data_IF_810899736765
#
_entry.id   IF_810899736765
#
_cell.length_a   1.000
_cell.length_b   1.000
_cell.length_c   1.000
_cell.angle_alpha   90.00
_cell.angle_beta   90.00
_cell.angle_gamma   90.00
#
_symmetry.space_group_name_H-M   'P 1'
#
loop_
_entity.id
_entity.type
_entity.pdbx_description
1 polymer ?
#
# COMPACT_ATOMS: atom_id res chain seq x y z
N UNK A 1 -79.06 -7.56 -21.31
CA UNK A 1 -79.88 -8.00 -20.13
C UNK A 1 -77.82 -8.02 -18.95
N UNK A 2 -78.19 -7.53 -18.46
CA UNK A 2 -78.08 -7.65 -16.56
C UNK A 2 -77.30 -8.52 -16.16
N UNK A 3 -76.34 -7.41 -16.02
CA UNK A 3 -75.82 -7.46 -14.23
C UNK A 3 -75.09 -8.28 -13.57
N UNK A 4 -74.21 -8.47 -13.38
CA UNK A 4 -73.43 -8.61 -11.89
C UNK A 4 -72.35 -8.37 -11.14
N UNK A 5 -72.19 -7.04 -10.36
CA UNK A 5 -71.76 -6.15 -9.88
C UNK A 5 -71.03 -6.76 -8.72
N UNK A 6 -69.37 -6.73 -8.70
CA UNK A 6 -68.68 -7.42 -7.34
C UNK A 6 -68.07 -6.49 -6.44
N UNK A 7 -68.72 -5.93 -5.98
CA UNK A 7 -67.98 -4.90 -4.65
C UNK A 7 -66.66 -5.62 -3.94
N UNK A 8 -65.68 -4.38 -3.61
CA UNK A 8 -64.56 -4.36 -2.56
C UNK A 8 -64.59 -5.54 -1.44
N UNK A 9 -63.62 -6.58 -1.38
CA UNK A 9 -62.72 -6.15 -0.38
C UNK A 9 -61.88 -6.15 -0.54
N UNK A 10 -60.74 -4.79 0.74
CA UNK A 10 -59.37 -4.93 1.26
C UNK A 10 -58.63 -6.21 2.04
N UNK A 11 -58.13 -6.71 1.26
CA UNK A 11 -57.33 -7.78 2.65
C UNK A 11 -55.68 -6.76 2.81
N UNK A 12 -55.18 -6.72 3.93
CA UNK A 12 -54.10 -5.95 4.48
C UNK A 12 -52.87 -7.02 4.03
N UNK A 13 -52.04 -6.61 2.99
CA UNK A 13 -50.72 -6.64 3.19
C UNK A 13 -49.92 -6.19 3.85
N UNK A 14 -49.49 -7.10 4.86
CA UNK A 14 -48.49 -6.76 6.28
C UNK A 14 -47.30 -7.12 5.51
N UNK A 15 -46.50 -6.11 5.93
CA UNK A 15 -45.14 -6.02 5.79
C UNK A 15 -44.25 -7.15 6.21
N UNK A 16 -42.93 -7.96 5.17
CA UNK A 16 -42.66 -8.89 6.18
C UNK A 16 -41.29 -8.09 6.98
N UNK A 17 -42.05 -8.41 8.20
CA UNK A 17 -40.73 -8.33 9.64
C UNK A 17 -39.37 -9.17 9.34
N UNK A 18 -38.44 -8.56 9.43
CA UNK A 18 -37.04 -8.57 9.63
C UNK A 18 -36.84 -9.99 10.03
N UNK A 19 -36.30 -10.84 9.97
CA UNK A 19 -35.86 -12.20 10.40
C UNK A 19 -34.02 -11.96 10.40
N UNK A 20 -33.75 -11.80 11.60
CA UNK A 20 -32.59 -11.29 12.27
C UNK A 20 -31.47 -13.04 11.91
N UNK A 21 -31.02 -13.01 11.13
CA UNK A 21 -30.37 -14.59 10.93
C UNK A 21 -28.66 -14.10 11.82
N UNK A 22 -28.98 -14.60 13.19
CA UNK A 22 -28.07 -15.01 14.29
C UNK A 22 -26.87 -15.37 13.51
N UNK A 23 -25.64 -15.39 13.27
CA UNK A 23 -24.39 -15.80 12.71
C UNK A 23 -23.89 -16.55 13.72
N UNK A 24 -23.87 -17.91 13.99
CA UNK A 24 -23.21 -18.43 14.57
C UNK A 24 -21.75 -18.24 14.49
N UNK A 25 -20.81 -18.38 15.13
CA UNK A 25 -19.88 -17.85 14.76
C UNK A 25 -18.71 -19.47 15.36
N UNK A 26 -18.45 -20.13 14.05
CA UNK A 26 -17.71 -21.09 13.51
C UNK A 26 -16.76 -20.74 14.21
N UNK A 27 -15.56 -21.45 14.84
CA UNK A 27 -14.34 -21.32 14.79
C UNK A 27 -13.37 -21.77 13.75
N UNK A 28 -12.96 -21.14 12.92
CA UNK A 28 -12.54 -21.47 12.11
C UNK A 28 -10.86 -21.90 11.93
N UNK A 29 -10.71 -22.94 12.15
CA UNK A 29 -9.43 -23.50 12.41
C UNK A 29 -8.37 -22.77 11.15
N UNK A 30 -6.90 -22.48 11.80
CA UNK A 30 -6.19 -22.07 11.18
C UNK A 30 -5.33 -23.31 10.40
N UNK A 31 -5.65 -23.03 9.09
CA UNK A 31 -4.74 -24.20 7.67
C UNK A 31 -3.81 -23.35 7.87
N UNK A 32 -2.33 -23.81 8.50
CA UNK A 32 -1.16 -23.87 8.38
C UNK A 32 -0.62 -24.44 7.28
N UNK A 33 -1.08 -23.54 5.88
CA UNK A 33 -0.09 -23.86 4.81
C UNK A 33 0.70 -22.55 3.83
N UNK A 34 1.70 -22.89 3.67
CA UNK A 34 2.81 -22.10 3.18
C UNK A 34 2.00 -21.47 1.64
N UNK A 35 1.69 -20.43 1.56
CA UNK A 35 1.55 -20.16 -0.20
C UNK A 35 2.15 -18.75 0.00
N UNK A 36 3.16 -18.21 -0.77
CA UNK A 36 4.20 -17.57 -1.27
C UNK A 36 3.56 -16.00 -1.63
N UNK A 37 3.99 -15.05 -1.16
CA UNK A 37 3.91 -13.82 -1.74
C UNK A 37 2.95 -13.66 -3.17
N UNK A 38 2.73 -12.22 -3.44
CA UNK A 38 2.39 -11.41 -4.06
C UNK A 38 0.78 -11.35 -4.14
N UNK A 39 0.42 -13.32 -4.02
CA UNK A 39 -1.24 -13.35 -4.75
C UNK A 39 -2.25 -12.94 -3.50
N UNK A 40 -1.59 -12.93 -2.30
CA UNK A 40 -2.48 -12.53 -1.35
C UNK A 40 -3.25 -10.83 -1.08
N UNK A 41 -2.62 -10.41 -2.01
CA UNK A 41 -3.46 -9.25 -2.32
C UNK A 41 -4.74 -9.01 -2.49
N UNK A 42 -5.00 -10.18 -3.40
CA UNK A 42 -6.19 -10.15 -4.59
C UNK A 42 -7.18 -11.22 -3.44
N UNK A 43 -6.79 -11.40 -2.20
CA UNK A 43 -7.78 -12.49 -1.48
C UNK A 43 -7.91 -11.64 -0.08
N UNK A 44 -7.25 -10.68 -0.27
CA UNK A 44 -6.90 -9.89 1.50
C UNK A 44 -8.27 -9.03 1.46
N UNK A 45 -8.53 -8.75 -0.31
CA UNK A 45 -8.84 -6.97 -0.24
C UNK A 45 -10.53 -7.11 -0.49
N UNK A 46 -11.21 -8.47 0.38
CA UNK A 46 -12.70 -8.36 0.90
C UNK A 46 -12.72 -7.45 2.05
N UNK A 47 -11.37 -7.17 3.17
CA UNK A 47 -11.44 -5.95 3.87
C UNK A 47 -11.64 -4.55 3.37
N UNK A 48 -12.56 -3.82 4.00
CA UNK A 48 -12.44 -2.07 3.52
C UNK A 48 -11.01 -1.59 4.31
N UNK A 49 -10.27 -1.43 3.56
CA UNK A 49 -9.08 -0.40 3.96
C UNK A 49 -9.55 1.15 3.53
N UNK A 50 -9.41 2.39 4.72
CA UNK A 50 -9.52 3.20 4.41
C UNK A 50 -8.61 4.16 4.86
N UNK A 51 -7.78 4.03 5.69
CA UNK A 51 -6.21 4.67 6.03
C UNK A 51 -5.45 3.75 5.90
N UNK A 52 -4.20 4.50 6.03
CA UNK A 52 -2.81 4.33 5.82
C UNK A 52 -2.49 3.23 7.42
N UNK A 53 -3.39 3.52 8.48
CA UNK A 53 -3.11 2.54 9.33
C UNK A 53 -3.86 1.12 9.15
N UNK A 54 -4.84 0.80 8.60
CA UNK A 54 -5.55 -0.02 8.13
C UNK A 54 -4.71 -0.82 7.12
N UNK A 55 -3.93 -0.02 6.17
CA UNK A 55 -2.65 -1.09 5.17
C UNK A 55 -1.64 -1.21 6.25
N UNK A 56 -1.31 -0.88 7.07
CA UNK A 56 -0.16 -0.90 7.91
C UNK A 56 -0.36 -2.27 8.90
N UNK A 57 -2.02 -2.46 9.42
CA UNK A 57 -2.19 -3.49 10.51
C UNK A 57 -1.92 -4.87 8.80
N UNK A 58 -2.95 -4.60 8.18
CA UNK A 58 -2.65 -5.73 7.37
C UNK A 58 -1.55 -6.07 6.39
N UNK A 59 -0.83 -5.73 6.24
CA UNK A 59 0.59 -5.42 5.39
C UNK A 59 1.46 -6.14 6.71
N UNK A 60 1.52 -6.17 7.79
CA UNK A 60 2.34 -6.91 9.40
C UNK A 60 1.60 -8.04 9.63
N UNK A 61 0.53 -8.06 9.63
CA UNK A 61 -0.45 -9.45 9.38
C UNK A 61 -0.12 -10.41 9.10
N UNK A 62 -0.05 -10.15 7.38
CA UNK A 62 0.04 -10.64 6.10
C UNK A 62 1.63 -11.25 6.04
N UNK A 63 2.77 -10.35 6.92
CA UNK A 63 3.77 -10.63 5.92
C UNK A 63 4.97 -11.53 6.84
N UNK A 64 5.29 -12.75 6.49
CA UNK A 64 6.25 -13.33 7.58
C UNK A 64 7.51 -13.11 7.54
N UNK A 65 8.25 -11.84 6.93
CA UNK A 65 9.48 -11.59 6.54
C UNK A 65 9.56 -10.57 6.19
N UNK A 66 8.37 -9.47 5.97
CA UNK A 66 8.62 -8.01 5.77
C UNK A 66 7.65 -6.94 6.96
N UNK A 67 8.42 -5.63 7.01
CA UNK A 67 8.27 -5.28 8.28
C UNK A 67 7.68 -4.05 7.64
N UNK A 68 6.14 -3.57 7.98
CA UNK A 68 5.91 -2.52 7.24
C UNK A 68 6.07 -1.11 7.40
N UNK A 69 6.34 -0.39 6.91
CA UNK A 69 7.12 1.27 7.06
C UNK A 69 5.96 2.48 6.51
N UNK A 70 5.42 3.11 7.81
CA UNK A 70 5.02 3.84 7.49
C UNK A 70 6.03 5.23 6.94
N UNK A 71 6.12 5.70 5.51
CA UNK A 71 6.28 6.73 4.94
C UNK A 71 5.93 8.44 5.58
N UNK A 72 4.78 8.80 5.43
CA UNK A 72 4.19 9.58 6.26
C UNK A 72 2.65 9.41 6.49
N UNK A 73 2.09 10.34 7.21
CA UNK A 73 0.84 10.17 7.64
C UNK A 73 -0.32 11.70 7.22
N UNK A 74 -1.60 11.47 6.95
CA UNK A 74 -2.68 12.18 6.35
C UNK A 74 -2.39 13.71 7.24
N UNK A 75 -1.56 13.74 8.43
CA UNK A 75 -1.70 15.01 9.19
C UNK A 75 -0.37 15.70 8.62
N UNK A 76 0.22 15.60 7.79
CA UNK A 76 1.41 15.78 7.11
C UNK A 76 3.06 15.50 7.81
N UNK A 77 3.22 14.29 8.77
CA UNK A 77 4.15 14.20 9.47
C UNK A 77 5.39 13.61 8.44
N UNK A 78 6.22 13.22 8.30
CA UNK A 78 7.00 12.65 7.67
C UNK A 78 7.92 11.58 8.36
N UNK A 79 7.34 10.44 8.08
CA UNK A 79 8.40 9.90 9.66
C UNK A 79 9.79 9.10 8.56
N UNK A 80 9.74 8.77 7.40
CA UNK A 80 10.44 8.21 6.04
C UNK A 80 11.09 9.78 5.22
N UNK A 81 12.06 10.57 5.64
CA UNK A 81 12.44 11.58 4.47
C UNK A 81 12.97 11.21 3.03
N UNK A 82 11.87 11.72 2.33
CA UNK A 82 12.41 11.42 1.06
C UNK A 82 13.92 12.15 0.57
N UNK A 83 14.94 11.94 0.05
CA UNK A 83 16.29 12.48 -0.11
C UNK A 83 16.75 12.21 -1.86
N UNK A 84 17.39 12.87 -2.39
CA UNK A 84 17.66 12.62 -3.68
C UNK A 84 19.07 11.92 -3.10
N UNK A 85 18.88 11.10 -3.42
CA UNK A 85 19.86 9.87 -3.23
C UNK A 85 20.97 9.99 -4.79
N UNK A 86 20.41 9.98 -5.55
CA UNK A 86 20.91 9.85 -7.43
C UNK A 86 21.43 11.15 -6.78
N UNK A 87 21.14 12.04 -6.96
CA UNK A 87 22.19 13.23 -7.22
C UNK A 87 23.56 12.99 -6.10
N UNK A 88 22.78 12.93 -4.93
CA UNK A 88 24.11 12.11 -3.66
C UNK A 88 24.91 11.18 -4.23
N UNK A 89 24.81 10.15 -4.64
CA UNK A 89 25.74 9.29 -4.96
C UNK A 89 26.28 9.10 -6.38
N UNK A 90 25.86 10.07 -7.33
CA UNK A 90 26.63 10.31 -8.54
C UNK A 90 27.99 10.29 -8.94
N UNK A 91 28.43 11.43 -7.92
CA UNK A 91 29.85 11.46 -7.82
C UNK A 91 30.72 10.12 -7.62
N UNK A 92 29.81 9.12 -6.83
CA UNK A 92 30.61 8.06 -6.36
C UNK A 92 30.78 6.71 -6.72
N UNK A 93 29.47 7.03 -7.61
CA UNK A 93 28.80 5.51 -7.67
C UNK A 93 29.24 5.52 -9.44
N UNK A 94 29.54 4.19 -9.59
CA UNK A 94 30.26 3.45 -10.97
C UNK A 94 29.20 2.86 -11.84
N UNK A 95 28.48 2.87 -13.19
CA UNK A 95 27.72 2.27 -13.63
C UNK A 95 28.00 0.65 -14.23
N UNK A 96 26.86 0.16 -13.38
CA UNK A 96 26.76 -1.41 -14.12
C UNK A 96 26.27 -1.61 -15.03
N UNK A 97 26.93 -2.17 -16.13
CA UNK A 97 26.37 -2.39 -17.73
C UNK A 97 25.74 -4.06 -17.41
N UNK A 98 24.39 -4.00 -17.83
CA UNK A 98 24.15 -5.33 -17.91
C UNK A 98 23.56 -5.55 -16.32
N UNK A 99 22.73 -4.62 -15.35
CA UNK A 99 22.44 -5.40 -14.20
C UNK A 99 21.02 -6.40 -14.28
N UNK A 100 20.39 -6.05 -15.20
CA UNK A 100 19.57 -7.31 -15.80
C UNK A 100 19.15 -8.83 -15.80
N UNK A 101 21.05 -8.86 -16.26
CA UNK A 101 21.29 -10.38 -16.57
C UNK A 101 22.11 -10.85 -15.01
N UNK A 102 21.84 -10.30 -14.09
CA UNK A 102 22.18 -10.44 -12.64
C UNK A 102 21.27 -11.02 -11.69
N UNK A 103 21.30 -12.05 -11.52
CA UNK A 103 20.13 -12.76 -10.74
C UNK A 103 20.37 -12.57 -8.99
N UNK A 104 21.68 -12.80 -8.68
CA UNK A 104 21.81 -13.04 -7.43
C UNK A 104 22.83 -11.84 -7.09
N UNK A 105 22.49 -10.73 -6.20
CA UNK A 105 23.30 -9.36 -5.51
C UNK A 105 23.69 -9.74 -3.95
N UNK A 106 24.57 -9.72 -4.05
CA UNK A 106 24.68 -9.56 -2.17
C UNK A 106 25.57 -8.61 -1.96
N UNK A 107 25.21 -8.05 -0.93
CA UNK A 107 26.17 -6.96 -0.01
C UNK A 107 26.63 -7.53 1.25
N UNK A 108 27.69 -6.89 2.06
CA UNK A 108 28.32 -7.02 2.84
C UNK A 108 28.52 -5.73 3.60
N UNK A 109 28.86 -5.89 5.16
CA UNK A 109 29.23 -5.27 6.09
C UNK A 109 30.91 -4.80 5.98
N UNK A 110 31.17 -5.98 5.90
CA UNK A 110 32.95 -6.21 6.07
C UNK A 110 33.56 -5.57 4.66
N UNK A 111 32.47 -5.32 3.32
CA UNK A 111 33.90 -4.86 2.35
C UNK A 111 32.32 -3.51 1.48
N UNK A 112 32.01 -2.16 2.26
CA UNK A 112 31.71 -1.76 1.44
C UNK A 112 32.16 -1.05 0.14
N UNK A 113 31.05 -0.59 -0.53
CA UNK A 113 30.95 -0.64 -2.14
C UNK A 113 31.82 -1.28 -3.00
N UNK A 114 31.67 -3.05 -2.01
CA UNK A 114 31.47 -3.73 -2.87
C UNK A 114 30.29 -4.96 -3.40
N UNK A 115 29.80 -5.28 -4.35
CA UNK A 115 28.99 -5.76 -4.07
C UNK A 115 29.36 -6.91 -5.08
N UNK A 116 28.79 -8.14 -4.77
CA UNK A 116 29.02 -9.91 -5.45
C UNK A 116 27.74 -10.06 -5.86
N UNK A 117 28.18 -10.73 -6.69
CA UNK A 117 26.77 -11.37 -7.84
C UNK A 117 27.03 -12.71 -8.54
N UNK A 118 25.54 -13.22 -8.97
CA UNK A 118 25.90 -14.48 -10.03
C UNK A 118 24.88 -14.43 -11.09
N UNK A 119 25.43 -14.56 -12.01
CA UNK A 119 23.65 -14.64 -13.23
C UNK A 119 23.17 -15.79 -12.86
N UNK A 120 23.44 -17.29 -12.97
CA UNK A 120 22.84 -17.94 -12.57
C UNK A 120 22.77 -18.44 -11.37
N UNK A 121 22.14 -19.55 -10.26
CA UNK A 121 22.40 -20.47 -9.64
C UNK A 121 23.22 -21.51 -9.73
N UNK A 122 23.89 -21.32 -8.98
CA UNK A 122 25.06 -22.56 -9.24
C UNK A 122 26.69 -21.97 -9.78
N UNK A 123 26.82 -20.54 -10.21
CA UNK A 123 27.96 -19.96 -11.13
C UNK A 123 28.50 -19.77 -9.99
N UNK A 124 29.40 -19.23 -10.42
CA UNK A 124 30.91 -18.81 -9.58
C UNK A 124 30.49 -17.41 -9.31
N UNK A 125 30.82 -16.86 -7.52
CA UNK A 125 30.73 -15.50 -7.28
C UNK A 125 31.27 -14.55 -7.75
N UNK A 126 31.30 -13.53 -8.74
CA UNK A 126 31.77 -12.44 -9.04
C UNK A 126 31.60 -11.34 -8.05
N UNK A 127 32.70 -10.31 -7.82
CA UNK A 127 32.77 -9.03 -7.08
C UNK A 127 32.77 -7.47 -8.28
N UNK A 128 32.01 -6.71 -7.77
CA UNK A 128 32.37 -5.30 -8.43
C UNK A 128 32.26 -4.51 -7.45
N UNK A 129 33.46 -3.68 -7.88
CA UNK A 129 33.43 -2.03 -7.02
C UNK A 129 32.40 -1.28 -7.07
N UNK A 130 31.62 -1.08 -6.89
CA UNK A 130 30.09 0.24 -7.08
C UNK A 130 30.70 1.91 -6.57
N UNK A 131 31.77 1.79 -5.75
CA UNK A 131 32.01 2.71 -4.87
C UNK A 131 33.54 3.09 -5.55
N UNK A 132 33.75 3.70 -5.99
CA UNK A 132 35.06 4.55 -6.71
C UNK A 132 36.12 5.35 -5.46
N UNK A 133 35.23 5.89 -4.10
CA UNK A 133 35.56 6.88 -3.25
C UNK A 133 34.75 6.70 -2.23
N UNK A 134 35.23 6.68 -1.14
CA UNK A 134 34.01 6.45 -0.03
C UNK A 134 33.64 7.89 0.50
N UNK A 135 32.51 7.17 0.52
CA UNK A 135 31.29 7.87 0.49
C UNK A 135 31.14 8.68 2.29
N UNK A 136 30.89 9.66 2.03
CA UNK A 136 30.57 10.27 3.90
C UNK A 136 29.60 9.59 4.12
N UNK A 137 29.67 9.28 5.63
CA UNK A 137 27.98 8.67 6.19
C UNK A 137 27.43 9.90 6.77
N UNK A 138 27.02 10.90 6.47
CA UNK A 138 25.88 12.24 5.97
C UNK A 138 25.08 11.87 4.98
N UNK A 139 23.90 11.48 5.24
CA UNK A 139 22.53 11.46 4.50
C UNK A 139 22.49 12.44 3.73
N UNK A 140 22.27 12.83 2.28
CA UNK A 140 21.32 14.05 1.57
C UNK A 140 20.89 14.26 2.34
N UNK A 141 20.33 15.86 2.38
CA UNK A 141 18.86 17.03 3.23
C UNK A 141 17.52 16.42 2.32
N UNK A 142 16.98 16.22 3.44
CA UNK A 142 15.36 15.87 2.95
C UNK A 142 14.88 16.90 1.76
N UNK A 143 14.74 16.18 0.63
CA UNK A 143 13.59 17.22 -0.10
C UNK A 143 12.45 17.72 0.64
N UNK A 144 12.15 18.60 0.12
CA UNK A 144 10.81 19.77 0.13
C UNK A 144 9.92 18.56 -0.45
N UNK A 145 8.55 18.05 -0.01
CA UNK A 145 7.72 17.47 -0.61
C UNK A 145 6.57 18.45 -1.74
N UNK A 146 6.60 18.98 -2.97
CA UNK A 146 6.14 20.17 -3.79
C UNK A 146 4.76 19.99 -3.47
N UNK A 147 4.05 19.13 -2.41
CA UNK A 147 2.31 18.88 -2.32
C UNK A 147 1.66 18.68 -3.56
N UNK A 148 0.77 18.69 -3.56
CA UNK A 148 -0.49 18.11 -4.82
C UNK A 148 -0.68 18.78 -5.51
N UNK A 149 -0.32 19.53 -6.65
CA UNK A 149 -0.85 21.05 -7.61
C UNK A 149 -2.73 20.61 -6.81
N UNK A 150 -3.38 22.00 -7.73
CA UNK A 150 -4.36 22.00 -7.51
C UNK A 150 -5.75 21.37 -8.48
N UNK A 151 -4.92 21.02 -9.70
CA UNK A 151 -5.73 20.23 -10.14
C UNK A 151 -5.84 18.86 -9.77
N UNK A 152 -4.73 18.06 -9.33
CA UNK A 152 -4.63 16.79 -8.68
C UNK A 152 -5.94 17.27 -7.25
N UNK A 153 -5.56 17.95 -6.33
CA UNK A 153 -6.22 18.28 -5.14
C UNK A 153 -7.91 18.30 -5.91
N UNK A 154 -8.14 19.26 -6.74
CA UNK A 154 -9.50 18.77 -7.29
C UNK A 154 -10.10 17.67 -7.33
N UNK A 155 -9.16 16.56 -8.43
CA UNK A 155 -9.43 15.73 -8.91
C UNK A 155 -9.83 14.35 -7.67
N UNK A 156 -9.10 14.72 -6.60
CA UNK A 156 -9.28 14.06 -5.68
C UNK A 156 -10.29 13.98 -4.67
N UNK A 157 -10.61 15.38 -4.45
CA UNK A 157 -11.80 15.78 -4.19
C UNK A 157 -13.27 15.31 -4.85
N UNK A 158 -13.18 15.72 -6.36
CA UNK A 158 -14.60 15.22 -7.11
C UNK A 158 -14.69 13.87 -7.30
N UNK A 159 -13.42 13.31 -7.83
CA UNK A 159 -13.51 11.60 -8.29
C UNK A 159 -13.55 10.72 -6.82
N UNK A 160 -12.63 10.89 -6.08
CA UNK A 160 -11.97 9.53 -5.16
C UNK A 160 -13.07 10.09 -3.85
N UNK A 161 -13.24 11.14 -3.25
CA UNK A 161 -14.09 11.77 -2.30
C UNK A 161 -15.33 10.60 -2.33
N UNK A 162 -16.12 10.63 -3.12
CA UNK A 162 -17.64 9.73 -2.73
C UNK A 162 -17.43 8.65 -2.87
N UNK A 163 -16.51 7.72 -2.49
CA UNK A 163 -15.48 6.37 -2.08
C UNK A 163 -15.50 6.49 -1.15
N UNK A 164 -14.75 7.45 -0.43
CA UNK A 164 -14.51 7.33 0.71
C UNK A 164 -15.46 7.41 2.33
N UNK A 165 -15.13 6.31 3.35
CA UNK A 165 -16.40 6.05 4.08
C UNK A 165 -16.37 7.85 5.05
N UNK A 166 -17.48 7.97 5.18
CA UNK A 166 -17.68 9.78 5.88
C UNK A 166 -16.90 10.07 6.68
N UNK A 167 -16.72 9.12 7.90
CA UNK A 167 -15.59 9.08 9.01
C UNK A 167 -14.33 8.95 9.08
N UNK A 168 -13.91 9.37 7.45
CA UNK A 168 -12.50 9.32 6.85
C UNK A 168 -12.41 10.29 5.67
N UNK A 169 -13.37 11.06 5.50
CA UNK A 169 -13.53 11.95 4.57
C UNK A 169 -12.70 12.84 4.96
N UNK A 170 -11.92 14.27 4.22
CA UNK A 170 -11.45 15.48 4.98
C UNK A 170 -12.66 16.05 4.72
N UNK A 171 -13.22 16.85 5.98
CA UNK A 171 -13.78 17.58 6.53
C UNK A 171 -13.53 18.97 5.65
N UNK A 172 -14.16 19.94 4.46
CA UNK A 172 -13.59 20.90 3.94
C UNK A 172 -12.85 22.12 4.89
N UNK A 173 -11.43 21.56 4.99
CA UNK A 173 -10.74 22.73 5.05
C UNK A 173 -10.77 23.95 4.71
N UNK A 174 -11.77 25.33 5.31
CA UNK A 174 -11.44 26.15 4.78
C UNK A 174 -10.61 27.09 4.86
N UNK A 175 -9.10 26.11 5.05
CA UNK A 175 -8.16 27.16 5.60
C UNK A 175 -6.91 26.66 5.27
N UNK A 176 -6.84 26.48 3.67
CA UNK A 176 -5.50 26.98 2.71
C UNK A 176 -5.47 28.17 2.72
N UNK A 177 -4.98 28.83 3.79
CA UNK A 177 -4.32 30.06 3.79
C UNK A 177 -3.27 29.93 2.39
N UNK A 178 -3.26 31.26 2.17
CA UNK A 178 -2.01 31.45 0.98
C UNK A 178 -1.06 31.63 1.76
#
# INVERSE_FOLDING_TARGET
MANMKMDMAAYPHQAPEKREKESTQKPSTCMRGSKNCISTFKFIFGGKVSTISCMETLINESAVSNVFQVVAYNDGRVIVPIRDWQTFLSPHGKALKGIKALHHLRFTSAELGIFFYRQRPGDTEESFRILSTAISTSSPLPLSSPGLDLKRQKYLYQKILPFVPEKHQDTLLLHSRL
#
